data_IF_197036572647
#
_entry.id   IF_197036572647
#
_cell.length_a   1.000
_cell.length_b   1.000
_cell.length_c   1.000
_cell.angle_alpha   90.00
_cell.angle_beta   90.00
_cell.angle_gamma   90.00
#
_symmetry.space_group_name_H-M   'P 1'
#
loop_
_entity.id
_entity.type
_entity.pdbx_description
1 polymer ?
#
# COMPACT_ATOMS: atom_id res chain seq x y z
N UNK A 1 2.62 -24.58 62.17
CA UNK A 1 3.46 -24.60 60.78
C UNK A 1 3.20 -25.81 59.82
N UNK A 2 3.56 -26.37 60.18
CA UNK A 2 3.45 -27.94 59.17
C UNK A 2 2.51 -28.50 58.26
N UNK A 3 0.87 -28.15 59.11
CA UNK A 3 -0.17 -28.51 58.58
C UNK A 3 -0.51 -27.24 57.74
N UNK A 4 -0.25 -26.09 57.84
CA UNK A 4 -0.74 -25.15 56.76
C UNK A 4 0.27 -25.17 55.12
N UNK A 5 1.57 -25.57 55.48
CA UNK A 5 2.05 -25.55 54.31
C UNK A 5 1.84 -26.74 53.53
N UNK A 6 1.20 -27.96 54.26
CA UNK A 6 0.64 -29.02 53.35
C UNK A 6 -0.37 -29.17 52.83
N UNK A 7 -1.28 -27.91 53.79
CA UNK A 7 -2.41 -27.69 52.81
C UNK A 7 -2.40 -26.24 51.17
N UNK A 8 -1.00 -25.68 51.04
CA UNK A 8 -0.77 -24.78 50.35
C UNK A 8 -0.07 -25.96 49.17
N UNK A 9 0.45 -26.84 49.58
CA UNK A 9 1.09 -28.12 48.39
C UNK A 9 0.41 -28.34 47.79
N UNK A 10 -0.95 -29.24 48.49
CA UNK A 10 -2.49 -29.67 47.94
C UNK A 10 -3.18 -28.56 47.07
N UNK A 11 -2.97 -27.74 47.17
CA UNK A 11 -3.80 -26.63 46.62
C UNK A 11 -3.17 -25.98 45.36
N UNK A 12 -1.99 -26.00 45.40
CA UNK A 12 -0.74 -25.43 44.38
C UNK A 12 -1.30 -26.84 43.33
N UNK A 13 -1.17 -28.08 43.72
CA UNK A 13 -1.31 -29.82 43.04
C UNK A 13 -2.17 -29.61 42.43
N UNK A 14 -3.74 -28.88 43.21
CA UNK A 14 -4.90 -28.99 42.42
C UNK A 14 -5.15 -28.09 41.08
N UNK A 15 -4.33 -27.06 41.50
CA UNK A 15 -4.59 -25.76 40.72
C UNK A 15 -3.85 -26.42 38.96
N UNK A 16 -2.46 -26.82 39.38
CA UNK A 16 -1.76 -27.50 38.60
C UNK A 16 -2.12 -28.97 37.68
N UNK A 17 -3.03 -29.64 38.28
CA UNK A 17 -4.38 -30.60 37.64
C UNK A 17 -5.39 -30.32 36.96
N UNK A 18 -5.73 -29.34 37.19
CA UNK A 18 -6.99 -28.24 36.40
C UNK A 18 -6.39 -27.77 35.62
N UNK A 19 -5.85 -26.95 35.29
CA UNK A 19 -4.66 -26.40 34.31
C UNK A 19 -4.13 -27.52 32.67
N UNK A 20 -3.76 -29.12 34.26
CA UNK A 20 -3.63 -30.06 32.48
C UNK A 20 -4.91 -30.61 32.04
N UNK A 21 -5.94 -30.43 33.08
CA UNK A 21 -7.00 -31.08 32.20
C UNK A 21 -7.51 -30.35 30.90
N UNK A 22 -7.12 -29.26 31.07
CA UNK A 22 -7.79 -28.20 29.79
C UNK A 22 -6.98 -28.49 28.73
N UNK A 23 -5.75 -28.82 28.65
CA UNK A 23 -4.77 -28.82 27.60
C UNK A 23 -4.81 -29.98 26.40
N UNK A 24 -5.44 -30.61 26.50
CA UNK A 24 -6.11 -32.22 25.79
C UNK A 24 -7.27 -32.24 24.80
N UNK A 25 -8.41 -31.09 24.94
CA UNK A 25 -9.65 -31.34 24.87
C UNK A 25 -9.11 -30.28 23.10
N UNK A 26 -9.34 -30.87 21.97
CA UNK A 26 -9.72 -30.19 20.91
C UNK A 26 -10.85 -29.47 20.04
N UNK A 27 -11.00 -28.51 19.56
CA UNK A 27 -12.34 -27.48 19.68
C UNK A 27 -12.60 -27.97 17.60
N UNK A 28 -13.41 -28.15 17.01
CA UNK A 28 -13.93 -28.04 15.57
C UNK A 28 -14.64 -27.23 15.53
N UNK A 29 -14.18 -25.99 14.19
CA UNK A 29 -15.45 -25.12 13.96
C UNK A 29 -15.22 -25.20 12.53
N UNK A 30 -16.85 -24.65 12.04
CA UNK A 30 -16.94 -24.79 10.75
C UNK A 30 -17.42 -23.44 10.37
N UNK A 31 -16.50 -22.41 9.44
CA UNK A 31 -16.68 -20.82 9.50
C UNK A 31 -17.12 -21.14 8.30
N UNK A 32 -17.38 -19.74 7.91
CA UNK A 32 -17.59 -18.88 6.47
C UNK A 32 -16.04 -18.09 6.23
N UNK A 33 -16.07 -17.37 5.30
CA UNK A 33 -14.84 -16.71 4.83
C UNK A 33 -14.75 -15.52 5.85
N UNK A 34 -15.61 -14.90 6.55
CA UNK A 34 -15.48 -13.57 7.74
C UNK A 34 -15.19 -14.26 9.33
N UNK A 35 -14.89 -15.62 9.54
CA UNK A 35 -14.55 -16.29 10.49
C UNK A 35 -15.63 -16.78 11.38
N UNK A 36 -16.42 -16.37 10.71
CA UNK A 36 -18.14 -16.53 11.57
C UNK A 36 -18.54 -17.80 11.47
N UNK A 37 -19.28 -18.68 12.42
CA UNK A 37 -19.40 -20.20 12.64
C UNK A 37 -20.62 -20.32 11.59
N UNK A 38 -20.86 -21.58 10.74
CA UNK A 38 -21.74 -21.99 10.29
C UNK A 38 -22.09 -23.08 10.17
N UNK A 39 -23.23 -23.96 9.42
CA UNK A 39 -23.49 -25.01 9.05
C UNK A 39 -22.39 -25.79 8.12
N UNK A 40 -21.52 -26.67 8.90
CA UNK A 40 -20.91 -27.11 7.65
C UNK A 40 -20.81 -27.68 6.12
N UNK A 41 -21.65 -27.27 5.58
CA UNK A 41 -22.43 -27.89 4.34
C UNK A 41 -22.12 -26.01 3.78
N UNK A 42 -22.02 -25.39 4.49
CA UNK A 42 -22.14 -23.53 4.06
C UNK A 42 -20.46 -23.28 4.42
N UNK A 43 -19.48 -24.12 5.20
CA UNK A 43 -18.33 -23.74 5.46
C UNK A 43 -17.12 -24.01 4.32
N UNK A 44 -16.28 -22.87 4.08
CA UNK A 44 -14.73 -22.43 3.51
C UNK A 44 -13.92 -22.88 4.18
N UNK A 45 -14.05 -22.79 5.48
CA UNK A 45 -12.89 -23.10 6.59
C UNK A 45 -12.93 -23.88 7.42
N UNK A 46 -12.19 -24.55 7.93
CA UNK A 46 -12.07 -26.18 8.79
C UNK A 46 -10.84 -24.85 10.02
N UNK A 47 -11.81 -24.69 10.94
CA UNK A 47 -11.23 -24.52 12.35
C UNK A 47 -10.78 -25.01 13.50
N UNK A 48 -9.36 -25.38 13.88
CA UNK A 48 -8.93 -26.49 15.23
C UNK A 48 -8.53 -25.34 16.47
N UNK A 49 -8.81 -25.78 17.44
CA UNK A 49 -8.55 -24.82 18.63
C UNK A 49 -8.57 -25.84 19.62
N UNK A 50 -7.21 -25.07 20.50
CA UNK A 50 -6.91 -25.99 21.78
C UNK A 50 -6.85 -25.05 22.69
N UNK A 51 -6.62 -25.29 23.93
CA UNK A 51 -5.93 -24.49 24.86
C UNK A 51 -4.51 -24.95 25.53
N UNK A 52 -3.73 -23.92 25.28
CA UNK A 52 -1.94 -24.16 25.12
C UNK A 52 -1.35 -23.23 26.18
N UNK A 53 -0.76 -23.43 26.80
CA UNK A 53 -0.91 -22.50 28.52
C UNK A 53 -1.36 -21.48 28.56
N UNK A 54 -2.48 -21.35 28.64
CA UNK A 54 -3.69 -20.57 29.53
C UNK A 54 -4.40 -19.94 28.13
N UNK A 55 -3.78 -20.02 27.18
CA UNK A 55 -4.63 -19.07 25.73
C UNK A 55 -5.27 -20.08 25.00
N UNK A 56 -6.24 -19.71 24.12
CA UNK A 56 -6.88 -20.66 23.52
C UNK A 56 -6.25 -20.40 22.09
N UNK A 57 -5.49 -20.95 21.24
CA UNK A 57 -5.17 -21.28 19.70
C UNK A 57 -6.04 -21.47 18.99
N UNK A 58 -6.21 -20.68 17.99
CA UNK A 58 -6.96 -20.86 16.60
C UNK A 58 -5.99 -21.65 15.35
N UNK A 59 -6.20 -22.84 14.78
CA UNK A 59 -5.58 -22.77 13.68
C UNK A 59 -6.82 -22.92 12.06
N UNK A 60 -7.00 -22.14 11.33
CA UNK A 60 -7.99 -22.06 10.15
C UNK A 60 -7.48 -22.50 9.08
N UNK A 61 -7.96 -23.57 8.57
CA UNK A 61 -7.54 -24.28 7.16
C UNK A 61 -8.07 -24.18 6.15
N UNK A 62 -8.09 -24.33 4.79
CA UNK A 62 -8.87 -24.74 3.88
C UNK A 62 -9.77 -25.88 4.23
N UNK A 63 -11.22 -26.06 3.91
CA UNK A 63 -12.17 -27.21 4.38
C UNK A 63 -11.64 -28.36 3.83
N UNK A 64 -11.04 -29.05 2.89
CA UNK A 64 -10.07 -30.27 2.78
C UNK A 64 -8.71 -29.93 3.64
N UNK A 65 -8.51 -29.24 4.18
CA UNK A 65 -7.78 -29.39 5.11
C UNK A 65 -5.92 -29.11 4.87
N UNK A 66 -6.24 -28.66 3.46
CA UNK A 66 -4.62 -29.06 2.58
C UNK A 66 -3.89 -27.80 2.80
N UNK A 67 -4.53 -26.61 3.25
CA UNK A 67 -3.48 -25.39 3.42
C UNK A 67 -3.97 -24.65 4.96
N UNK A 68 -3.54 -24.16 5.42
CA UNK A 68 -3.35 -23.75 6.69
C UNK A 68 -3.10 -21.92 6.52
N UNK A 69 -4.46 -20.76 7.00
CA UNK A 69 -4.60 -19.52 5.98
C UNK A 69 -4.32 -18.93 7.28
N UNK A 70 -4.10 -19.22 8.41
CA UNK A 70 -4.45 -18.60 9.53
C UNK A 70 -4.03 -19.16 10.94
N UNK A 71 -3.11 -18.61 11.73
CA UNK A 71 -2.81 -19.26 13.47
C UNK A 71 -3.24 -18.00 14.40
N UNK A 72 -4.25 -17.88 15.29
CA UNK A 72 -4.71 -16.43 15.95
C UNK A 72 -4.34 -17.38 17.82
N UNK A 73 -4.47 -16.00 18.79
CA UNK A 73 -4.47 -16.68 20.01
C UNK A 73 -6.03 -16.17 20.24
N UNK A 74 -7.13 -16.33 20.83
CA UNK A 74 -8.18 -16.01 21.11
C UNK A 74 -8.78 -16.14 22.45
N UNK A 75 -9.55 -15.35 23.12
CA UNK A 75 -9.59 -15.40 24.62
C UNK A 75 -10.22 -16.20 25.15
N UNK A 76 -11.13 -17.29 24.30
CA UNK A 76 -11.49 -18.52 24.64
C UNK A 76 -11.88 -19.58 23.56
N UNK A 77 -12.61 -20.40 23.88
CA UNK A 77 -13.42 -21.33 23.17
C UNK A 77 -14.77 -20.88 21.91
N UNK A 78 -15.03 -19.50 22.20
CA UNK A 78 -16.07 -19.26 21.61
C UNK A 78 -16.03 -18.67 19.99
N UNK A 79 -14.27 -18.18 20.41
CA UNK A 79 -13.73 -17.15 19.18
C UNK A 79 -14.30 -15.73 19.31
N UNK A 80 -15.06 -15.26 20.63
CA UNK A 80 -15.39 -13.51 20.48
C UNK A 80 -14.38 -13.09 19.93
N UNK A 81 -13.09 -12.95 20.37
CA UNK A 81 -12.27 -12.04 20.37
C UNK A 81 -10.85 -12.99 20.19
N UNK A 82 -10.14 -12.15 19.30
CA UNK A 82 -8.70 -12.16 19.51
C UNK A 82 -8.02 -11.86 20.55
N UNK A 83 -7.13 -12.57 21.05
CA UNK A 83 -6.35 -11.86 21.87
C UNK A 83 -4.48 -12.88 22.47
N UNK A 84 -3.65 -12.26 21.91
CA UNK A 84 -2.05 -12.43 21.39
C UNK A 84 -2.09 -12.73 19.85
N UNK A 85 -1.00 -13.38 20.02
CA UNK A 85 -0.74 -13.42 18.35
C UNK A 85 -1.37 -14.00 17.51
N UNK A 86 -1.49 -13.24 16.03
CA UNK A 86 -2.14 -13.56 15.06
C UNK A 86 -1.10 -13.51 14.10
N UNK A 87 -1.38 -14.39 13.36
CA UNK A 87 -0.22 -14.86 11.90
C UNK A 87 -0.99 -15.16 10.89
N UNK A 88 -1.55 -14.55 9.35
CA UNK A 88 -2.30 -15.15 8.15
C UNK A 88 -1.09 -15.32 7.57
N UNK A 89 -1.27 -16.06 6.19
CA UNK A 89 -0.90 -17.01 5.39
C UNK A 89 -1.76 -16.82 3.55
N UNK A 90 -0.49 -16.45 3.07
CA UNK A 90 -1.00 -16.50 1.73
C UNK A 90 -1.31 -18.17 1.30
N UNK A 91 -2.12 -18.51 0.09
CA UNK A 91 -1.99 -19.49 -0.59
C UNK A 91 -1.32 -20.28 -0.81
N UNK A 92 -0.34 -19.72 -1.06
CA UNK A 92 1.15 -20.72 -1.02
C UNK A 92 2.03 -21.03 0.20
N UNK A 93 1.47 -20.64 1.24
CA UNK A 93 2.05 -21.20 2.99
C UNK A 93 2.90 -20.00 3.36
N UNK A 94 3.27 -18.78 2.49
CA UNK A 94 4.26 -17.82 3.21
C UNK A 94 3.22 -16.92 3.92
N UNK A 95 4.11 -16.83 4.61
CA UNK A 95 3.97 -15.21 5.86
C UNK A 95 3.13 -14.31 4.87
N UNK A 96 1.87 -13.67 5.40
CA UNK A 96 0.97 -12.68 4.70
C UNK A 96 1.06 -10.98 5.67
N UNK A 97 0.50 -11.55 6.82
CA UNK A 97 0.53 -10.34 7.86
C UNK A 97 0.85 -11.28 9.72
N UNK A 98 1.26 -10.43 10.41
CA UNK A 98 1.61 -10.97 11.73
C UNK A 98 1.68 -9.93 12.45
N UNK A 99 0.85 -9.83 13.96
CA UNK A 99 0.96 -8.72 14.73
C UNK A 99 0.42 -9.45 15.99
N UNK A 100 -0.43 -8.37 17.10
CA UNK A 100 -0.60 -9.12 18.78
C UNK A 100 -1.76 -8.14 18.65
N UNK A 101 -2.86 -9.02 18.75
CA UNK A 101 -4.17 -8.81 19.23
C UNK A 101 -4.41 -8.36 20.71
N UNK A 102 -4.67 -7.34 21.35
CA UNK A 102 -5.30 -7.37 22.98
C UNK A 102 -6.83 -6.70 23.01
N UNK A 103 -7.53 -7.88 23.45
CA UNK A 103 -8.90 -7.63 23.39
C UNK A 103 -9.47 -7.46 22.47
N UNK A 104 -9.29 -7.94 21.19
CA UNK A 104 -10.15 -8.00 19.88
C UNK A 104 -9.51 -6.45 19.21
N UNK A 105 -8.41 -5.72 19.86
CA UNK A 105 -7.61 -4.98 19.21
C UNK A 105 -6.72 -5.01 18.95
N UNK A 106 -5.93 -4.40 17.74
CA UNK A 106 -4.75 -4.57 17.22
C UNK A 106 -3.94 -3.62 18.19
N UNK A 107 -2.68 -4.03 18.73
CA UNK A 107 -1.55 -3.54 19.38
C UNK A 107 -0.37 -3.79 19.33
N UNK A 108 0.26 -2.64 19.49
CA UNK A 108 1.49 -2.96 18.87
C UNK A 108 2.68 -3.12 17.46
N UNK A 109 3.47 -3.59 17.37
CA UNK A 109 3.68 -3.97 15.58
C UNK A 109 2.93 -4.95 15.12
N UNK A 110 2.77 -4.45 14.06
CA UNK A 110 2.07 -5.25 12.98
C UNK A 110 2.74 -5.63 11.49
N UNK A 111 2.98 -6.56 11.39
CA UNK A 111 4.17 -6.56 10.01
C UNK A 111 3.41 -7.20 8.67
N UNK A 112 3.42 -6.31 7.37
CA UNK A 112 3.12 -7.65 6.02
C UNK A 112 4.31 -7.30 5.55
N UNK A 113 3.75 -9.21 4.63
CA UNK A 113 4.96 -9.41 3.60
C UNK A 113 4.15 -9.88 2.02
N UNK A 114 5.18 -9.88 0.84
CA UNK A 114 4.30 -9.90 -0.42
C UNK A 114 4.88 -11.55 -0.69
N UNK A 115 4.17 -12.08 -1.52
CA UNK A 115 4.33 -13.01 -2.56
C UNK A 115 6.35 -13.53 -2.39
N UNK A 116 7.32 -12.87 -2.47
CA UNK A 116 8.29 -13.17 -2.38
C UNK A 116 8.93 -12.93 -0.95
N UNK A 117 8.24 -12.80 0.24
CA UNK A 117 8.22 -12.64 1.74
C UNK A 117 9.22 -11.24 1.63
N UNK A 118 9.29 -10.15 1.10
CA UNK A 118 9.85 -9.15 1.30
C UNK A 118 8.67 -8.12 1.95
N UNK A 119 9.38 -7.37 3.29
CA UNK A 119 8.33 -6.87 4.28
C UNK A 119 7.49 -5.94 3.45
N UNK A 120 6.51 -5.36 3.09
CA UNK A 120 5.66 -4.55 2.49
C UNK A 120 5.04 -2.99 3.30
N UNK A 121 5.17 -3.54 5.14
CA UNK A 121 4.27 -3.09 5.46
C UNK A 121 4.88 -3.20 6.96
N UNK A 122 4.99 -2.19 7.97
CA UNK A 122 5.34 -2.09 9.60
C UNK A 122 4.34 -1.34 10.41
N UNK A 123 3.43 -1.74 10.62
CA UNK A 123 2.59 -0.68 11.26
C UNK A 123 2.89 -0.88 13.06
N UNK A 124 2.63 0.00 13.56
CA UNK A 124 2.71 -0.01 15.12
C UNK A 124 0.82 0.54 15.58
N UNK A 125 0.46 0.15 16.42
CA UNK A 125 -1.08 -0.02 16.41
C UNK A 125 -0.98 0.71 17.62
N UNK A 126 -2.05 1.17 18.73
CA UNK A 126 -2.23 1.57 20.07
C UNK A 126 -4.13 1.75 19.61
N UNK A 127 -4.70 0.17 20.11
CA UNK A 127 -6.27 0.16 19.63
C UNK A 127 -6.76 0.32 18.46
N UNK A 128 -6.39 -0.41 17.96
CA UNK A 128 -6.54 -0.23 16.16
C UNK A 128 -5.95 1.04 15.50
N UNK A 129 -5.61 1.68 16.26
CA UNK A 129 -5.24 3.08 15.99
C UNK A 129 -3.91 3.09 15.27
N UNK A 130 -3.22 3.24 14.29
CA UNK A 130 -1.95 3.07 13.83
C UNK A 130 -1.52 4.27 13.92
N UNK A 131 -0.30 4.59 14.98
CA UNK A 131 0.14 5.84 15.48
C UNK A 131 1.98 5.63 14.70
N UNK A 132 2.09 5.03 14.19
CA UNK A 132 3.61 4.50 13.57
C UNK A 132 3.71 3.55 12.06
N UNK A 133 3.56 4.11 10.85
CA UNK A 133 3.68 3.08 10.04
C UNK A 133 5.06 3.21 9.17
N UNK A 134 5.87 2.29 8.68
CA UNK A 134 6.75 2.41 7.48
C UNK A 134 6.40 1.37 6.46
N UNK A 135 6.13 2.07 4.99
CA UNK A 135 5.64 0.98 4.31
C UNK A 135 7.49 0.99 2.69
N UNK A 136 7.23 -0.29 2.26
CA UNK A 136 9.11 -0.43 1.77
C UNK A 136 8.29 -0.77 0.15
N UNK A 137 9.15 -0.17 -0.63
CA UNK A 137 9.17 -0.58 -2.15
C UNK A 137 10.30 -1.50 -2.71
N UNK A 138 9.92 -1.86 -3.64
CA UNK A 138 11.31 -2.58 -4.20
C UNK A 138 11.03 -2.34 -5.47
N UNK A 139 12.26 -2.37 -6.14
CA UNK A 139 12.84 -2.97 -7.86
C UNK A 139 12.48 -4.23 -8.01
N UNK A 140 12.12 -4.15 -9.90
CA UNK A 140 11.81 -5.31 -9.71
C UNK A 140 13.32 -6.63 -9.57
N UNK A 141 14.13 -6.52 -9.87
CA UNK A 141 15.61 -7.20 -9.37
C UNK A 141 15.17 -7.49 -7.84
N UNK A 142 14.36 -7.08 -7.19
CA UNK A 142 14.05 -7.22 -5.41
C UNK A 142 15.00 -6.62 -4.71
N UNK A 143 15.78 -5.31 -4.93
CA UNK A 143 16.57 -4.25 -4.03
C UNK A 143 15.33 -3.65 -3.49
N UNK A 144 15.51 -3.15 -2.73
CA UNK A 144 14.44 -1.93 -1.58
C UNK A 144 14.99 -0.91 -2.68
N UNK A 145 13.86 0.02 -3.22
CA UNK A 145 13.46 1.50 -3.89
C UNK A 145 13.55 2.13 -3.14
N UNK A 146 12.54 2.04 -2.38
CA UNK A 146 12.52 3.01 -1.04
C UNK A 146 11.58 2.50 0.08
N UNK A 147 11.92 3.71 1.12
CA UNK A 147 10.96 3.00 2.17
C UNK A 147 10.29 4.52 2.44
N UNK A 148 9.06 4.57 3.36
CA UNK A 148 8.73 5.79 4.37
C UNK A 148 8.01 5.72 5.40
N UNK A 149 8.22 6.26 6.21
CA UNK A 149 7.88 6.07 7.80
C UNK A 149 7.03 7.41 8.13
N UNK A 150 5.75 7.17 8.78
CA UNK A 150 5.28 8.38 9.12
C UNK A 150 4.79 8.38 10.90
N UNK A 151 5.05 8.99 11.52
CA UNK A 151 4.58 8.69 13.10
C UNK A 151 3.51 9.93 13.36
N UNK A 152 2.27 9.74 13.92
CA UNK A 152 0.89 10.41 14.00
C UNK A 152 1.21 10.76 15.03
N UNK A 153 1.70 10.14 16.30
CA UNK A 153 2.33 10.83 17.34
C UNK A 153 3.22 12.01 17.22
N UNK A 154 4.28 11.98 16.71
CA UNK A 154 5.68 13.01 16.36
C UNK A 154 5.09 14.13 15.64
N UNK A 155 4.17 13.99 14.69
CA UNK A 155 3.98 14.39 13.59
C UNK A 155 5.23 14.40 12.61
N UNK A 156 5.69 13.50 12.75
CA UNK A 156 6.69 13.03 11.69
C UNK A 156 6.49 12.44 10.49
N UNK A 157 7.69 12.32 9.53
CA UNK A 157 7.39 12.04 8.02
C UNK A 157 9.22 12.04 7.65
N UNK A 158 9.36 10.69 7.32
CA UNK A 158 10.95 10.26 7.00
C UNK A 158 10.88 9.57 5.75
N UNK A 159 11.78 9.63 4.80
CA UNK A 159 11.09 8.71 2.97
C UNK A 159 12.89 8.44 2.98
N UNK A 160 13.49 6.98 2.36
CA UNK A 160 14.50 6.78 2.39
C UNK A 160 14.68 6.50 0.75
N UNK A 161 15.57 6.77 -0.26
CA UNK A 161 15.47 6.23 -1.81
C UNK A 161 17.23 5.42 -2.17
N UNK A 162 17.07 4.44 -2.50
CA UNK A 162 17.98 4.08 -2.87
C UNK A 162 18.51 3.34 -4.20
N UNK A 163 19.12 3.44 -5.00
CA UNK A 163 19.99 3.27 -6.59
C UNK A 163 19.08 1.50 -6.40
N UNK A 164 19.13 1.17 -8.10
CA UNK A 164 18.74 -0.45 -8.47
C UNK A 164 20.13 -1.23 -7.53
N UNK A 165 20.81 -0.99 -7.42
CA UNK A 165 22.24 -1.33 -6.74
C UNK A 165 21.96 -1.40 -5.28
N UNK A 166 20.81 -0.83 -4.22
CA UNK A 166 20.47 -0.92 -3.38
C UNK A 166 21.92 -0.02 -2.86
N UNK A 167 22.04 1.27 -3.30
CA UNK A 167 23.02 2.56 -2.39
C UNK A 167 21.95 3.39 -2.37
N UNK A 168 21.87 4.25 -1.03
CA UNK A 168 21.15 4.95 -0.62
C UNK A 168 21.52 6.25 -1.58
N UNK A 169 20.31 6.91 -2.24
CA UNK A 169 20.67 8.02 -2.95
C UNK A 169 19.68 9.38 -2.36
N UNK A 170 18.92 8.97 -1.62
CA UNK A 170 17.88 10.38 -0.93
C UNK A 170 17.32 10.27 0.41
N UNK A 171 17.48 11.27 0.80
CA UNK A 171 16.37 10.81 2.49
C UNK A 171 16.00 12.26 2.91
N UNK A 172 14.46 11.92 2.74
CA UNK A 172 13.81 12.76 4.06
C UNK A 172 12.96 12.88 5.14
N UNK A 173 13.47 13.99 5.72
CA UNK A 173 12.69 13.97 7.07
C UNK A 173 12.20 15.27 7.19
N UNK A 174 10.78 15.41 7.61
CA UNK A 174 9.66 16.42 8.30
C UNK A 174 9.51 16.14 9.65
N UNK A 175 9.50 17.12 10.04
CA UNK A 175 8.45 17.76 11.68
C UNK A 175 7.49 18.28 11.37
N UNK A 176 6.23 18.24 11.39
CA UNK A 176 5.34 19.19 10.92
C UNK A 176 5.41 19.64 9.71
N UNK A 177 5.66 20.36 8.96
CA UNK A 177 5.54 21.11 7.62
C UNK A 177 6.86 21.49 7.07
N UNK A 178 8.38 21.71 7.98
CA UNK A 178 9.43 21.67 8.18
C UNK A 178 9.98 20.69 7.35
N UNK A 179 11.16 20.23 6.84
CA UNK A 179 11.88 19.16 6.80
C UNK A 179 13.46 19.73 5.93
N UNK A 180 13.78 18.53 5.95
CA UNK A 180 15.50 18.68 5.29
C UNK A 180 15.35 17.51 4.30
N UNK A 181 15.89 18.00 3.48
CA UNK A 181 16.40 17.03 1.92
C UNK A 181 18.08 16.25 2.36
N UNK A 182 18.48 14.95 2.06
CA UNK A 182 19.81 14.76 1.80
C UNK A 182 19.74 13.94 0.98
N UNK A 183 20.98 14.26 -0.56
CA UNK A 183 20.57 13.74 -1.45
C UNK A 183 22.42 13.23 -1.08
N UNK A 184 22.66 11.64 -1.68
CA UNK A 184 23.80 11.51 -1.25
C UNK A 184 24.39 10.79 -3.12
N UNK A 185 25.45 11.64 -3.49
CA UNK A 185 25.98 11.71 -4.81
C UNK A 185 27.48 10.97 -4.53
N UNK A 186 28.10 10.60 -5.94
CA UNK A 186 29.46 10.31 -5.26
C UNK A 186 30.47 11.35 -5.55
N UNK A 187 30.14 13.04 -5.27
CA UNK A 187 30.90 13.87 -4.65
C UNK A 187 30.47 14.02 -3.18
N UNK A 188 29.69 13.24 -2.78
CA UNK A 188 29.42 13.27 -0.98
C UNK A 188 28.10 13.91 -1.08
N UNK A 189 27.40 14.43 0.24
CA UNK A 189 26.38 14.40 0.81
C UNK A 189 25.81 15.94 0.26
N UNK A 190 24.68 15.99 -0.63
CA UNK A 190 24.77 17.34 -0.53
C UNK A 190 23.03 17.65 0.21
N UNK A 191 23.28 18.58 1.36
CA UNK A 191 22.06 18.55 2.16
C UNK A 191 21.50 19.97 2.00
N UNK A 192 20.17 20.29 1.23
CA UNK A 192 19.13 20.99 1.09
C UNK A 192 18.39 21.63 2.34
N UNK A 193 17.94 23.12 3.01
CA UNK A 193 17.37 23.30 3.73
C UNK A 193 16.06 23.22 3.43
N UNK A 194 15.15 23.28 4.34
CA UNK A 194 13.81 23.54 4.54
C UNK A 194 12.89 23.44 3.01
N UNK A 195 12.29 22.71 2.95
CA UNK A 195 10.95 22.26 2.68
C UNK A 195 9.49 22.37 3.22
N UNK A 196 8.55 22.36 2.37
CA UNK A 196 7.40 21.96 2.81
C UNK A 196 6.89 20.76 2.34
N UNK A 197 5.88 20.21 2.96
CA UNK A 197 4.93 18.62 2.61
C UNK A 197 4.14 19.03 1.09
N UNK A 198 4.40 20.63 0.06
CA UNK A 198 3.25 20.65 -0.86
C UNK A 198 3.81 19.94 -1.58
N UNK A 199 3.05 18.77 -2.62
CA UNK A 199 2.99 17.70 -3.77
C UNK A 199 1.81 18.52 -4.52
N UNK A 200 2.55 18.77 -5.73
CA UNK A 200 1.33 18.65 -6.42
C UNK A 200 1.83 18.53 -8.43
N UNK A 201 0.93 17.50 -9.19
CA UNK A 201 0.87 17.19 -10.21
C UNK A 201 1.57 18.47 -10.90
N UNK A 202 2.32 18.06 -12.12
CA UNK A 202 2.42 18.92 -13.68
C UNK A 202 0.50 19.23 -13.87
N UNK A 203 0.23 20.56 -14.60
CA UNK A 203 -1.05 20.45 -15.01
C UNK A 203 -1.22 21.65 -16.02
N UNK A 204 -2.18 21.64 -16.62
CA UNK A 204 -2.46 22.91 -17.32
C UNK A 204 -3.30 24.37 -16.84
N UNK A 205 -2.79 25.27 -17.47
CA UNK A 205 -3.10 26.31 -16.59
C UNK A 205 -4.71 26.44 -16.83
N UNK A 206 -5.62 26.72 -15.85
CA UNK A 206 -7.10 26.29 -15.14
C UNK A 206 -7.16 25.14 -15.15
N UNK A 207 -6.63 24.15 -15.13
CA UNK A 207 -6.89 22.54 -14.52
C UNK A 207 -7.36 21.98 -15.88
N UNK A 208 -8.57 21.17 -15.55
CA UNK A 208 -9.45 20.58 -16.72
C UNK A 208 -10.37 21.54 -17.61
N UNK A 209 -10.35 22.53 -16.83
CA UNK A 209 -11.87 23.47 -17.37
C UNK A 209 -10.55 23.97 -18.66
N UNK A 210 -9.66 24.83 -18.06
CA UNK A 210 -8.91 25.42 -19.07
C UNK A 210 -8.07 24.74 -19.94
N UNK A 211 -7.84 23.47 -19.82
CA UNK A 211 -7.82 22.43 -21.11
C UNK A 211 -8.52 22.13 -21.56
N UNK A 212 -10.17 22.20 -20.97
CA UNK A 212 -10.82 21.86 -22.48
C UNK A 212 -11.48 23.19 -23.27
N UNK A 213 -11.46 24.34 -22.84
CA UNK A 213 -11.46 25.55 -23.37
C UNK A 213 -10.39 25.60 -24.42
N UNK A 214 -9.17 25.38 -24.09
CA UNK A 214 -8.00 25.57 -25.02
C UNK A 214 -8.08 24.57 -26.14
N UNK A 215 -8.63 23.35 -25.92
CA UNK A 215 -8.55 22.10 -26.88
C UNK A 215 -9.53 22.96 -28.18
N UNK A 216 -11.11 22.87 -27.47
CA UNK A 216 -11.99 23.65 -28.07
C UNK A 216 -11.63 25.16 -29.73
N UNK A 217 -10.88 25.65 -28.99
CA UNK A 217 -10.17 26.63 -29.69
C UNK A 217 -8.98 26.06 -30.57
N UNK A 218 -8.10 24.90 -30.20
CA UNK A 218 -7.10 24.70 -30.91
C UNK A 218 -6.55 23.81 -31.49
N UNK A 219 -8.16 22.68 -31.22
CA UNK A 219 -7.86 21.60 -31.80
C UNK A 219 -8.59 20.98 -33.61
N UNK A 220 -7.71 20.61 -34.07
CA UNK A 220 -8.76 20.65 -35.86
C UNK A 220 -9.36 19.44 -35.47
N UNK A 221 -10.31 19.43 -35.38
CA UNK A 221 -11.21 17.67 -35.10
C UNK A 221 -11.53 17.28 -36.84
N UNK A 222 -11.14 18.07 -37.24
CA UNK A 222 -11.45 17.69 -39.21
C UNK A 222 -10.52 17.06 -39.21
N UNK A 223 -8.89 16.29 -38.73
CA UNK A 223 -7.83 16.29 -39.26
C UNK A 223 -8.18 14.86 -39.71
N UNK A 224 -8.96 13.83 -38.50
CA UNK A 224 -9.00 12.50 -38.98
C UNK A 224 -9.83 12.55 -40.02
N UNK A 225 -10.95 13.04 -40.12
CA UNK A 225 -11.89 13.04 -40.85
C UNK A 225 -11.72 13.31 -42.46
N UNK A 226 -10.86 14.61 -42.74
CA UNK A 226 -10.26 14.74 -43.85
C UNK A 226 -9.07 13.66 -44.28
N UNK A 227 -8.70 13.04 -43.56
CA UNK A 227 -7.42 11.81 -43.67
C UNK A 227 -8.54 10.26 -43.95
N UNK A 228 -9.58 10.46 -44.10
CA UNK A 228 -10.67 9.32 -44.24
C UNK A 228 -10.58 8.43 -43.21
N UNK A 229 -10.47 8.76 -42.05
CA UNK A 229 -10.66 7.67 -40.64
C UNK A 229 -11.73 7.20 -40.84
N UNK A 230 -11.76 5.76 -40.23
CA UNK A 230 -13.01 5.43 -39.81
C UNK A 230 -13.88 6.09 -39.12
N UNK A 231 -15.61 5.23 -39.03
CA UNK A 231 -15.84 6.13 -37.88
C UNK A 231 -15.80 5.54 -36.23
N UNK A 232 -15.89 6.18 -35.36
CA UNK A 232 -15.13 5.34 -34.56
C UNK A 232 -14.45 6.32 -33.20
N UNK A 233 -14.23 5.76 -31.96
CA UNK A 233 -13.83 6.62 -31.10
C UNK A 233 -12.15 6.39 -30.90
N UNK A 234 -11.54 7.65 -30.57
CA UNK A 234 -10.12 7.56 -30.57
C UNK A 234 -9.51 8.06 -29.68
N UNK A 235 -8.72 7.16 -28.67
CA UNK A 235 -8.16 7.96 -27.33
C UNK A 235 -6.95 8.21 -27.61
N UNK A 236 -6.39 9.59 -27.93
CA UNK A 236 -5.08 9.55 -28.76
C UNK A 236 -4.48 10.00 -27.29
N UNK A 237 -2.87 9.34 -26.72
CA UNK A 237 -1.97 9.11 -25.65
C UNK A 237 -0.82 10.38 -25.95
N UNK A 238 -0.57 11.14 -25.56
CA UNK A 238 0.76 11.71 -25.64
C UNK A 238 1.57 11.95 -24.83
N UNK A 239 2.58 11.68 -24.44
CA UNK A 239 3.74 11.78 -23.06
C UNK A 239 4.46 12.79 -23.58
N UNK A 240 5.03 13.39 -22.48
CA UNK A 240 5.95 14.63 -22.07
C UNK A 240 6.26 15.05 -21.18
N UNK A 241 7.51 15.60 -21.20
CA UNK A 241 8.18 16.44 -19.80
C UNK A 241 7.10 18.04 -19.80
N UNK A 242 7.47 18.32 -18.49
CA UNK A 242 6.68 19.63 -18.06
C UNK A 242 8.54 19.88 -17.11
N UNK A 243 8.76 21.11 -17.63
CA UNK A 243 10.00 21.34 -17.09
C UNK A 243 9.62 22.16 -15.57
N UNK A 244 10.41 22.67 -15.19
CA UNK A 244 10.52 23.65 -13.82
C UNK A 244 10.14 24.95 -13.95
N UNK A 245 10.40 25.22 -15.33
CA UNK A 245 9.73 26.82 -15.89
C UNK A 245 8.62 26.68 -16.39
N UNK A 246 8.03 25.42 -16.79
CA UNK A 246 6.11 25.03 -17.08
C UNK A 246 6.86 24.89 -18.59
N UNK A 247 7.78 25.02 -19.27
CA UNK A 247 8.22 24.65 -20.95
C UNK A 247 7.99 23.21 -21.01
N UNK A 248 7.80 22.33 -22.22
CA UNK A 248 7.28 21.09 -22.57
C UNK A 248 8.96 21.06 -23.08
N UNK A 249 9.21 19.19 -23.00
CA UNK A 249 10.43 18.70 -23.99
C UNK A 249 10.22 16.96 -23.54
N UNK A 250 10.56 16.15 -24.71
CA UNK A 250 10.32 15.09 -24.96
C UNK A 250 8.93 14.85 -25.13
N UNK A 251 8.47 15.01 -26.14
CA UNK A 251 7.14 14.90 -26.40
C UNK A 251 6.85 14.10 -27.42
N UNK A 252 6.20 12.96 -26.93
CA UNK A 252 5.98 12.00 -28.00
C UNK A 252 4.38 11.11 -28.01
N UNK A 253 4.03 10.14 -29.02
CA UNK A 253 2.49 9.86 -28.94
C UNK A 253 2.84 8.43 -28.35
N UNK A 254 2.17 7.82 -27.72
CA UNK A 254 2.09 6.74 -27.03
C UNK A 254 0.93 5.53 -28.09
N UNK A 255 -0.08 6.20 -28.60
CA UNK A 255 -1.13 5.39 -29.48
C UNK A 255 -0.23 5.87 -30.60
N UNK A 256 -0.73 4.92 -32.03
CA UNK A 256 -0.33 4.64 -32.96
C UNK A 256 -2.14 4.72 -33.97
N UNK A 257 -2.57 5.35 -34.26
CA UNK A 257 -4.04 5.04 -35.02
C UNK A 257 -4.00 5.69 -36.21
N UNK A 258 -2.85 6.73 -36.24
CA UNK A 258 -2.39 7.41 -37.52
C UNK A 258 -3.91 8.59 -37.62
N UNK A 259 -4.03 8.94 -39.31
CA UNK A 259 -4.83 9.86 -39.79
C UNK A 259 -4.86 11.32 -38.99
N UNK A 260 -3.45 11.24 -38.48
CA UNK A 260 -3.01 12.91 -38.31
C UNK A 260 -3.21 13.23 -36.79
N UNK A 261 -3.77 12.50 -36.48
CA UNK A 261 -4.61 12.35 -34.71
C UNK A 261 -3.29 12.66 -33.80
N UNK A 262 -2.31 11.77 -33.71
CA UNK A 262 -1.44 11.82 -32.95
C UNK A 262 -0.57 13.03 -33.31
N UNK A 263 -0.07 13.88 -34.55
CA UNK A 263 0.72 15.21 -34.87
C UNK A 263 -0.23 15.96 -34.73
N UNK A 264 -1.70 16.26 -34.41
CA UNK A 264 -1.98 17.32 -34.04
C UNK A 264 -3.15 17.66 -32.55
N UNK A 265 -2.60 16.74 -31.88
CA UNK A 265 -2.36 16.54 -30.40
C UNK A 265 -0.87 16.92 -29.74
N UNK A 266 0.18 16.76 -30.72
CA UNK A 266 1.35 17.18 -30.45
C UNK A 266 1.62 18.62 -30.28
N UNK A 267 1.08 18.80 -31.98
CA UNK A 267 1.35 20.11 -32.29
C UNK A 267 -0.18 20.93 -31.23
N UNK A 268 -1.29 20.62 -30.84
CA UNK A 268 -2.15 21.50 -29.85
C UNK A 268 -1.23 21.82 -28.39
N UNK A 269 -0.35 20.64 -28.12
CA UNK A 269 0.24 20.72 -26.95
C UNK A 269 1.32 21.37 -27.38
N UNK A 270 1.80 21.26 -28.60
CA UNK A 270 3.20 22.52 -27.99
C UNK A 270 3.23 23.43 -28.12
N UNK A 271 2.24 24.06 -28.95
CA UNK A 271 1.77 25.51 -29.21
C UNK A 271 0.96 25.73 -28.02
N UNK A 272 1.26 24.95 -27.07
CA UNK A 272 -0.25 25.39 -25.52
C UNK A 272 0.98 26.61 -25.23
N UNK A 273 0.40 27.38 -24.43
CA UNK A 273 0.68 28.46 -22.71
C UNK A 273 1.69 27.34 -22.09
N UNK A 274 2.69 27.67 -20.92
CA UNK A 274 3.53 27.17 -20.74
C UNK A 274 2.52 26.15 -19.21
N UNK A 275 2.61 25.13 -18.86
CA UNK A 275 2.05 24.28 -18.43
C UNK A 275 2.88 24.62 -17.05
N UNK A 276 1.97 24.46 -15.70
CA UNK A 276 2.19 24.30 -14.28
C UNK A 276 3.26 23.43 -13.89
N UNK A 277 4.28 23.44 -13.29
CA UNK A 277 4.86 22.71 -13.19
C UNK A 277 4.55 21.40 -11.82
N UNK A 278 4.67 20.49 -11.80
CA UNK A 278 4.83 19.44 -10.68
C UNK A 278 5.66 20.53 -9.77
N UNK A 279 5.26 20.47 -8.15
CA UNK A 279 5.78 20.59 -6.57
C UNK A 279 5.99 18.96 -6.20
N UNK A 280 7.05 19.13 -5.69
CA UNK A 280 7.53 18.40 -4.64
C UNK A 280 8.90 18.75 -3.39
N UNK A 281 7.82 18.52 -2.48
CA UNK A 281 8.30 19.20 -1.57
C UNK A 281 8.41 20.24 -1.26
N UNK A 282 7.25 21.32 -1.11
CA UNK A 282 7.55 22.64 -1.95
C UNK A 282 8.29 23.06 -2.98
N UNK A 283 8.85 22.35 -3.87
CA UNK A 283 9.73 23.10 -5.04
C UNK A 283 9.39 22.89 -6.50
N UNK A 284 9.65 23.42 -7.11
CA UNK A 284 9.31 22.92 -8.82
C UNK A 284 9.96 22.01 -8.80
N UNK A 285 9.66 20.46 -9.50
CA UNK A 285 10.57 19.84 -10.64
C UNK A 285 10.06 19.08 -11.55
N UNK A 286 10.88 18.39 -12.65
CA UNK A 286 10.33 18.18 -14.06
C UNK A 286 9.42 17.04 -13.30
N UNK A 287 8.73 16.55 -14.15
CA UNK A 287 7.61 15.67 -14.29
C UNK A 287 7.17 15.25 -15.54
N UNK A 288 7.02 13.77 -15.71
CA UNK A 288 6.06 13.10 -16.54
C UNK A 288 4.70 13.45 -17.15
N UNK A 289 3.93 13.98 -17.96
CA UNK A 289 2.85 13.72 -18.10
C UNK A 289 2.33 13.15 -19.25
N UNK A 290 1.22 12.89 -18.78
CA UNK A 290 0.19 11.97 -20.08
C UNK A 290 -1.18 12.71 -20.57
N UNK A 291 -1.23 13.09 -21.61
CA UNK A 291 -2.43 13.89 -21.83
C UNK A 291 -3.41 12.93 -22.64
N UNK A 292 -4.59 12.46 -22.30
CA UNK A 292 -5.12 11.91 -23.55
C UNK A 292 -5.99 12.66 -24.00
N UNK A 293 -6.18 13.05 -25.35
CA UNK A 293 -7.27 13.78 -26.36
C UNK A 293 -8.36 12.32 -27.08
N UNK A 294 -9.47 12.72 -26.54
CA UNK A 294 -9.97 11.84 -28.08
C UNK A 294 -11.16 12.29 -28.95
N UNK A 295 -10.82 11.71 -30.05
CA UNK A 295 -11.23 11.80 -31.02
C UNK A 295 -12.62 11.53 -31.67
N UNK A 296 -13.65 11.94 -32.16
CA UNK A 296 -15.04 11.23 -32.51
C UNK A 296 -15.07 11.36 -33.98
N UNK A 297 -15.19 10.25 -34.57
CA UNK A 297 -15.44 10.18 -36.29
C UNK A 297 -16.95 9.48 -36.05
N UNK A 298 -17.51 10.31 -36.46
CA UNK A 298 -18.99 10.13 -37.15
C UNK A 298 -19.19 9.45 -38.83
N UNK A 299 -20.11 9.08 -38.90
CA UNK A 299 -20.63 8.55 -40.19
C UNK A 299 -21.27 9.86 -40.64
N UNK A 300 -21.31 10.22 -41.59
CA UNK A 300 -21.80 11.39 -42.61
C UNK A 300 -22.95 11.05 -43.17
#
# INVERSE_FOLDING_TARGET
MKKQILLLYIFCMLIFSIAKSQSNKRYVYYLDATLTSVEKSKAVILGEGSYENGAFRLNCYSINRDQLFLTAYCTDSTLSEFNGLFTSFHLKGYKEEEGNYKNGSKEGLWQKWDSLQRKMDSTVYLQDRPIQSTTFSYYKNGVLSYSTTKDSLLDTYSSVSYTKEGVKSSEVFFLGQKGILKSFTENGIVTDSVFTREEKEAGFPGAEKGWRSYLERSLNPEVPVNRKAPPGTYNVRVKFIVQKDGSISDISAETSFGYGMEEEVIRVITKGPKWIPAVQYGRKVKAYRIQPVTFVVSLR
#
